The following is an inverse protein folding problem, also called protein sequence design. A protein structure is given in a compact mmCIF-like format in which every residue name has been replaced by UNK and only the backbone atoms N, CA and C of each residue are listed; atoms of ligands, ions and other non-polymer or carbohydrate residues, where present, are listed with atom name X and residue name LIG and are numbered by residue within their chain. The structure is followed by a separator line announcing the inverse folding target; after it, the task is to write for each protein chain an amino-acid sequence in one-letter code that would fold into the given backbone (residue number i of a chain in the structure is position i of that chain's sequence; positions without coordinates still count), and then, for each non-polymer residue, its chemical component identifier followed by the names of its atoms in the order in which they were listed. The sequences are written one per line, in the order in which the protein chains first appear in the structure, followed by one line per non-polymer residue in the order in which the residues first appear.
data_IF_896703358705
#
_entry.id   IF_896703358705
#
_cell.length_a   1.000
_cell.length_b   1.000
_cell.length_c   1.000
_cell.angle_alpha   90.00
_cell.angle_beta   90.00
_cell.angle_gamma   90.00
#
_symmetry.space_group_name_H-M   'P 1'
#
loop_
_entity.id
_entity.type
_entity.pdbx_description
1 polymer ?
#
# COMPACT_ATOMS: atom_id res chain seq x y z
N UNK A 1 10.74 -18.48 -22.47
CA UNK A 1 9.37 -18.50 -21.37
C UNK A 1 7.97 -18.88 -22.79
N UNK A 2 7.92 -20.38 -22.63
CA UNK A 2 7.28 -21.03 -23.31
C UNK A 2 6.75 -22.74 -22.65
N UNK A 3 5.59 -22.69 -22.61
CA UNK A 3 5.37 -24.13 -22.03
C UNK A 3 5.72 -24.95 -22.57
N UNK A 4 5.40 -25.43 -24.31
CA UNK A 4 5.64 -26.52 -24.56
C UNK A 4 7.14 -26.88 -24.95
N UNK A 5 7.95 -25.69 -25.00
CA UNK A 5 9.60 -25.88 -25.29
C UNK A 5 9.65 -26.15 -23.32
N UNK A 6 9.45 -25.63 -22.36
CA UNK A 6 9.62 -25.78 -21.53
C UNK A 6 9.53 -27.29 -20.55
N UNK A 7 8.48 -27.60 -20.84
CA UNK A 7 8.13 -29.16 -20.73
C UNK A 7 9.06 -29.63 -21.53
N UNK A 8 8.92 -29.85 -22.65
CA UNK A 8 9.82 -31.51 -23.73
C UNK A 8 11.34 -30.90 -23.26
N UNK A 9 11.78 -29.88 -22.95
CA UNK A 9 13.02 -30.11 -22.63
C UNK A 9 13.39 -30.15 -20.62
N UNK A 10 11.89 -30.32 -19.64
CA UNK A 10 12.16 -30.82 -18.50
C UNK A 10 12.19 -32.25 -19.04
N UNK A 11 10.72 -33.01 -19.43
CA UNK A 11 11.10 -34.61 -19.55
C UNK A 11 12.16 -34.87 -20.10
N UNK A 12 13.05 -34.13 -21.68
CA UNK A 12 13.78 -35.05 -22.19
C UNK A 12 15.42 -34.74 -20.98
N UNK A 13 15.18 -33.76 -20.65
CA UNK A 13 16.33 -34.09 -18.96
C UNK A 13 16.33 -35.00 -18.22
N UNK A 14 14.80 -35.29 -17.77
CA UNK A 14 14.48 -36.37 -16.81
C UNK A 14 14.52 -37.94 -17.45
N UNK A 15 14.50 -38.37 -18.73
CA UNK A 15 14.32 -39.69 -19.38
C UNK A 15 15.52 -39.96 -19.70
N UNK A 16 16.46 -38.64 -20.34
CA UNK A 16 17.26 -39.25 -20.82
C UNK A 16 18.96 -38.41 -20.16
N UNK A 17 18.89 -37.62 -19.56
CA UNK A 17 20.03 -37.18 -18.76
C UNK A 17 20.37 -37.87 -17.26
N UNK A 18 21.66 -37.68 -16.49
CA UNK A 18 21.49 -38.56 -15.55
C UNK A 18 20.93 -38.25 -14.10
N UNK A 19 20.70 -38.96 -13.10
CA UNK A 19 20.16 -38.70 -12.32
C UNK A 19 20.13 -37.25 -11.65
N UNK A 20 19.27 -36.47 -11.47
CA UNK A 20 19.24 -35.53 -10.79
C UNK A 20 18.76 -35.17 -9.36
N UNK A 21 19.32 -34.43 -8.58
CA UNK A 21 18.88 -34.09 -7.15
C UNK A 21 18.08 -33.01 -6.77
N UNK A 22 18.20 -32.45 -7.37
CA UNK A 22 17.00 -30.54 -7.09
C UNK A 22 17.15 -29.89 -8.73
N UNK A 23 16.07 -29.00 -8.01
CA UNK A 23 15.82 -27.78 -9.65
C UNK A 23 16.20 -26.33 -9.37
N UNK A 24 17.23 -26.07 -9.95
CA UNK A 24 17.35 -24.81 -9.31
C UNK A 24 17.39 -23.88 -10.75
N UNK A 25 16.42 -22.68 -10.63
CA UNK A 25 15.85 -21.92 -11.77
C UNK A 25 14.39 -21.64 -11.92
N UNK A 26 14.41 -21.66 -12.82
CA UNK A 26 12.44 -20.86 -12.91
C UNK A 26 12.63 -19.72 -12.92
N UNK A 27 12.97 -19.22 -13.90
CA UNK A 27 11.85 -17.37 -14.15
C UNK A 27 10.52 -17.38 -14.42
N UNK A 28 10.44 -17.99 -15.72
CA UNK A 28 9.07 -17.34 -16.35
C UNK A 28 7.59 -17.87 -15.00
N UNK A 29 6.68 -17.32 -15.10
CA UNK A 29 6.24 -17.61 -13.84
C UNK A 29 5.15 -18.81 -14.41
N UNK A 30 4.42 -19.09 -15.53
CA UNK A 30 3.38 -20.20 -16.28
C UNK A 30 4.51 -21.37 -16.78
N UNK A 31 5.67 -21.33 -16.58
CA UNK A 31 6.56 -22.72 -16.92
C UNK A 31 6.25 -23.37 -15.29
N UNK A 32 6.96 -22.47 -14.92
CA UNK A 32 7.34 -22.63 -12.97
C UNK A 32 6.64 -23.12 -12.59
N UNK A 33 5.29 -22.63 -13.00
CA UNK A 33 4.20 -23.03 -11.88
C UNK A 33 3.65 -24.47 -12.50
N UNK A 34 4.29 -24.75 -13.90
CA UNK A 34 3.22 -26.10 -14.30
C UNK A 34 4.45 -27.02 -13.73
N UNK A 35 5.80 -26.81 -14.17
CA UNK A 35 6.80 -27.73 -13.60
C UNK A 35 7.03 -28.12 -11.62
N UNK A 36 7.01 -26.81 -11.13
CA UNK A 36 6.90 -26.87 -9.46
C UNK A 36 5.08 -27.98 -8.91
N UNK A 37 4.18 -28.15 -9.84
CA UNK A 37 3.19 -28.55 -9.65
C UNK A 37 3.59 -30.18 -9.53
N UNK A 38 4.46 -30.64 -10.95
CA UNK A 38 4.71 -32.15 -10.45
C UNK A 38 5.22 -32.55 -9.71
N UNK A 39 6.23 -31.36 -9.46
CA UNK A 39 7.66 -32.53 -8.69
C UNK A 39 7.26 -33.45 -7.41
N UNK A 40 6.40 -33.37 -7.01
CA UNK A 40 5.87 -34.53 -5.78
C UNK A 40 6.05 -36.40 -6.25
N UNK A 41 5.52 -36.04 -7.73
CA UNK A 41 5.58 -37.47 -8.39
C UNK A 41 6.87 -37.92 -8.65
N UNK A 42 8.03 -36.73 -8.62
CA UNK A 42 9.37 -37.45 -9.12
C UNK A 42 10.42 -37.13 -7.28
N UNK A 43 9.97 -36.85 -6.58
CA UNK A 43 10.78 -36.52 -5.01
C UNK A 43 11.67 -35.51 -5.37
N UNK A 44 11.70 -34.34 -6.45
CA UNK A 44 12.31 -33.55 -6.67
C UNK A 44 11.88 -32.06 -5.84
N UNK A 45 12.76 -31.32 -5.52
CA UNK A 45 12.80 -30.02 -5.15
C UNK A 45 13.45 -29.02 -6.14
N UNK A 46 12.73 -27.97 -6.29
CA UNK A 46 13.17 -26.95 -7.30
C UNK A 46 13.15 -25.17 -6.07
N UNK A 47 14.41 -24.96 -6.19
CA UNK A 47 14.89 -23.45 -6.02
C UNK A 47 14.35 -22.73 -7.08
N UNK A 48 14.07 -21.76 -6.60
CA UNK A 48 13.70 -20.51 -7.52
C UNK A 48 14.77 -19.40 -7.21
N UNK A 49 15.14 -18.06 -8.28
CA UNK A 49 15.62 -17.12 -7.83
C UNK A 49 14.98 -15.85 -8.06
N UNK A 50 13.90 -15.99 -8.97
CA UNK A 50 14.17 -14.67 -9.67
C UNK A 50 12.38 -14.85 -10.17
N UNK A 51 11.45 -16.14 -9.43
CA UNK A 51 9.81 -16.45 -9.94
C UNK A 51 9.49 -15.56 -8.35
N UNK A 52 8.67 -14.19 -8.75
CA UNK A 52 7.97 -13.27 -7.37
C UNK A 52 6.74 -13.46 -7.43
N UNK A 53 5.67 -13.88 -8.89
CA UNK A 53 4.51 -14.52 -8.11
C UNK A 53 3.81 -14.80 -7.23
N UNK A 54 2.65 -14.20 -6.53
CA UNK A 54 2.14 -14.76 -5.33
C UNK A 54 1.81 -16.22 -5.43
N UNK A 55 1.47 -16.31 -6.98
CA UNK A 55 0.87 -17.79 -6.85
C UNK A 55 1.41 -18.77 -6.29
N UNK A 56 2.54 -18.80 -6.24
CA UNK A 56 3.26 -20.09 -5.73
C UNK A 56 3.60 -20.32 -4.70
N UNK A 57 2.65 -19.36 -3.97
CA UNK A 57 2.87 -19.75 -2.33
C UNK A 57 2.15 -20.70 -1.42
N UNK A 58 1.39 -21.15 -2.80
CA UNK A 58 0.13 -22.07 -2.04
C UNK A 58 0.99 -23.81 -1.89
N UNK A 59 1.08 -24.13 -0.60
CA UNK A 59 2.25 -24.84 -0.41
C UNK A 59 0.76 -26.04 -0.62
N UNK A 60 0.19 -26.32 -0.88
CA UNK A 60 -1.39 -27.60 -1.13
C UNK A 60 -0.98 -27.58 -2.83
N UNK A 61 -0.65 -26.86 -3.77
CA UNK A 61 -0.24 -27.31 -4.78
C UNK A 61 1.33 -27.20 -5.03
N UNK A 62 2.10 -25.98 -4.21
CA UNK A 62 3.59 -26.68 -4.92
C UNK A 62 4.15 -26.79 -3.59
N UNK A 63 4.05 -27.92 -2.80
CA UNK A 63 4.92 -28.46 -1.73
C UNK A 63 6.61 -28.46 -2.12
N UNK A 64 7.00 -28.92 -2.74
CA UNK A 64 8.15 -28.98 -3.47
C UNK A 64 9.18 -27.70 -3.97
N UNK A 65 8.14 -26.71 -3.69
CA UNK A 65 8.66 -25.11 -4.19
C UNK A 65 9.60 -24.14 -3.28
N UNK A 66 10.79 -23.73 -3.72
CA UNK A 66 11.15 -22.82 -3.09
C UNK A 66 11.55 -21.48 -3.66
N UNK A 67 11.77 -20.32 -3.01
CA UNK A 67 12.46 -18.84 -3.62
C UNK A 67 13.33 -18.61 -2.64
N UNK A 68 14.40 -18.10 -3.01
CA UNK A 68 15.31 -16.95 -3.02
C UNK A 68 15.29 -15.63 -3.06
N UNK A 69 14.09 -14.99 -3.73
CA UNK A 69 13.53 -13.83 -4.13
C UNK A 69 12.38 -13.69 -3.53
N UNK A 70 12.20 -12.72 -2.93
CA UNK A 70 10.75 -12.35 -1.87
C UNK A 70 9.77 -12.63 -2.83
N UNK A 71 8.51 -12.84 -2.74
CA UNK A 71 7.45 -12.24 -3.18
C UNK A 71 6.81 -11.54 -3.85
N UNK A 72 6.46 -10.27 -4.44
CA UNK A 72 5.36 -9.68 -4.64
C UNK A 72 4.32 -9.14 -3.05
N UNK A 73 3.96 -10.51 -2.61
CA UNK A 73 3.18 -10.48 -1.72
C UNK A 73 3.96 -9.85 -0.09
N UNK A 74 5.47 -9.82 -0.33
CA UNK A 74 6.26 -9.71 0.56
C UNK A 74 6.14 -7.75 0.92
N UNK A 75 5.62 -7.28 0.36
CA UNK A 75 5.28 -5.97 0.20
C UNK A 75 4.32 -5.43 0.85
N UNK A 76 3.41 -5.99 1.66
CA UNK A 76 1.85 -6.12 2.26
C UNK A 76 1.84 -5.46 3.57
N UNK A 77 3.04 -6.47 4.32
CA UNK A 77 3.40 -6.23 5.24
C UNK A 77 4.10 -5.44 5.80
N UNK A 78 4.97 -4.93 4.80
CA UNK A 78 5.93 -3.70 5.06
C UNK A 78 4.85 -2.27 4.83
N UNK A 79 4.04 -2.20 3.81
CA UNK A 79 3.30 -1.23 3.59
C UNK A 79 2.27 -0.72 4.58
N UNK A 80 1.70 -2.05 5.01
CA UNK A 80 0.88 -1.98 6.59
C UNK A 80 1.86 -1.16 8.04
N UNK A 81 2.82 -1.59 7.84
CA UNK A 81 3.52 -0.64 8.69
C UNK A 81 3.89 0.61 8.62
N UNK A 82 4.23 1.08 7.25
CA UNK A 82 4.68 2.34 6.57
C UNK A 82 3.02 3.08 6.79
N UNK A 83 1.83 2.74 6.33
CA UNK A 83 0.55 3.52 7.07
C UNK A 83 0.41 3.36 8.81
N UNK A 84 0.75 2.27 9.31
CA UNK A 84 0.47 2.38 10.78
C UNK A 84 1.01 3.56 11.36
N UNK A 85 3.04 3.90 10.52
CA UNK A 85 4.09 4.51 11.32
C UNK A 85 3.34 6.06 10.88
N UNK A 86 2.78 6.45 10.22
CA UNK A 86 1.93 7.92 9.78
C UNK A 86 0.56 7.92 10.47
N UNK A 87 0.02 6.95 11.00
CA UNK A 87 -1.43 6.86 11.61
C UNK A 87 -2.50 7.42 10.49
N UNK A 88 -2.20 6.70 9.11
CA UNK A 88 -2.94 6.49 7.71
C UNK A 88 -4.10 5.42 8.39
N UNK A 89 -4.93 5.52 8.76
CA UNK A 89 -6.24 4.02 8.84
C UNK A 89 -7.42 4.33 7.46
N UNK A 90 -7.39 5.37 6.29
CA UNK A 90 -8.13 5.20 5.60
C UNK A 90 -6.87 5.63 4.11
N UNK A 91 -7.60 4.70 3.34
CA UNK A 91 -6.84 3.89 2.11
C UNK A 91 -7.62 3.60 0.87
N UNK A 92 -7.05 3.85 -0.58
CA UNK A 92 -7.74 3.66 -1.91
C UNK A 92 -6.97 2.39 -2.04
N UNK A 93 -7.41 1.42 -3.20
CA UNK A 93 -6.37 0.52 -3.58
C UNK A 93 -6.97 0.90 -5.05
N UNK A 94 -5.93 0.89 -6.61
CA UNK A 94 -6.01 0.94 -7.61
C UNK A 94 -5.27 -0.14 -8.33
N UNK A 95 -5.79 -1.01 -8.63
CA UNK A 95 -5.41 -2.33 -9.06
C UNK A 95 -5.61 -2.81 -10.91
N UNK A 96 -4.67 -2.77 -11.52
CA UNK A 96 -4.77 -3.30 -12.94
C UNK A 96 -5.17 -4.66 -12.98
N UNK A 97 -5.91 -5.13 -14.12
CA UNK A 97 -6.99 -6.44 -14.00
C UNK A 97 -6.06 -7.49 -14.93
N UNK A 98 -4.97 -7.70 -13.68
CA UNK A 98 -3.76 -9.07 -14.24
C UNK A 98 -4.00 -9.84 -13.02
N UNK A 99 -3.76 -10.83 -13.20
CA UNK A 99 -3.60 -11.98 -12.04
C UNK A 99 -2.90 -11.95 -10.59
N UNK A 100 -1.33 -11.71 -11.73
CA UNK A 100 -0.65 -11.01 -10.68
C UNK A 100 -0.68 -10.05 -9.86
N UNK A 101 -1.52 -9.07 -10.06
CA UNK A 101 -1.74 -7.86 -9.41
C UNK A 101 -2.86 -8.27 -8.76
N UNK A 102 -3.83 -8.98 -9.13
CA UNK A 102 -5.29 -9.38 -8.43
C UNK A 102 -5.00 -9.71 -6.88
N UNK A 103 -3.61 -11.14 -7.01
CA UNK A 103 -3.56 -11.69 -5.94
C UNK A 103 -2.86 -10.60 -5.02
N UNK A 104 -2.07 -9.93 -5.21
CA UNK A 104 -1.34 -9.16 -4.22
C UNK A 104 -2.60 -8.06 -3.65
N UNK A 105 -3.14 -7.29 -4.14
CA UNK A 105 -4.63 -6.89 -3.88
C UNK A 105 -5.50 -7.93 -2.79
N UNK A 106 -5.59 -8.98 -2.98
CA UNK A 106 -6.46 -9.77 -2.10
C UNK A 106 -5.72 -10.35 -0.72
N UNK A 107 -3.99 -10.11 -0.85
CA UNK A 107 -3.17 -10.32 -0.11
C UNK A 107 -3.23 -9.24 1.20
N UNK A 108 -3.50 -7.64 0.15
CA UNK A 108 -3.05 -6.17 0.99
C UNK A 108 -4.64 -6.54 1.72
N UNK A 109 -5.36 -6.80 1.12
CA UNK A 109 -7.18 -6.71 1.77
C UNK A 109 -6.82 -7.37 3.30
N UNK A 110 -6.32 -8.15 3.35
CA UNK A 110 -6.31 -9.30 4.58
C UNK A 110 -5.12 -8.64 5.55
N UNK A 111 -4.38 -7.71 4.86
CA UNK A 111 -3.07 -7.21 6.12
C UNK A 111 -3.70 -6.30 6.28
N UNK A 112 -4.84 -5.49 5.65
CA UNK A 112 -5.11 -4.29 5.79
C UNK A 112 -6.60 -4.68 7.15
N UNK A 113 -7.21 -5.25 6.90
CA UNK A 113 -8.13 -5.93 8.31
C UNK A 113 -7.46 -6.16 9.36
N UNK A 114 -6.11 -6.73 9.55
CA UNK A 114 -5.42 -7.32 10.65
C UNK A 114 -5.32 -5.91 11.28
N UNK A 115 -4.97 -4.88 10.43
CA UNK A 115 -4.10 -3.70 10.80
C UNK A 115 -5.33 -2.58 11.68
N UNK A 116 -6.70 -2.89 10.97
CA UNK A 116 -7.69 -2.26 11.56
C UNK A 116 -7.45 -0.93 10.49
N UNK A 117 -7.10 -0.89 9.36
CA UNK A 117 -6.89 0.15 8.46
C UNK A 117 -8.08 -0.48 7.72
N UNK A 118 -9.27 0.58 6.88
CA UNK A 118 -10.21 0.51 6.62
C UNK A 118 -9.90 1.07 4.83
N UNK A 119 -10.44 0.36 4.28
CA UNK A 119 -10.55 0.62 2.43
C UNK A 119 -11.41 1.70 2.31
N UNK A 120 -11.14 2.66 1.90
CA UNK A 120 -12.75 3.52 1.32
C UNK A 120 -13.05 3.16 0.12
N UNK A 121 -12.37 2.98 -1.07
CA UNK A 121 -12.45 2.46 -2.36
C UNK A 121 -11.57 1.53 -2.87
N UNK A 122 -12.52 0.46 -3.42
CA UNK A 122 -11.87 -0.85 -4.74
C UNK A 122 -11.94 -0.25 -5.76
N UNK A 123 -10.82 0.53 -7.05
CA UNK A 123 -11.08 0.49 -8.09
C UNK A 123 -10.35 -0.80 -9.17
N UNK A 124 -10.40 -0.91 -9.94
CA UNK A 124 -9.54 -2.11 -10.85
C UNK A 124 -9.61 -1.45 -12.58
N UNK A 125 -8.97 -1.27 -12.91
CA UNK A 125 -8.96 -1.21 -14.75
C UNK A 125 -8.12 -2.26 -15.27
N UNK A 126 -8.59 -1.81 -16.60
CA UNK A 126 -7.86 -2.81 -17.53
C UNK A 126 -6.97 -1.93 -18.60
N UNK A 127 -7.45 -1.41 -19.24
CA UNK A 127 -6.65 -0.34 -20.33
C UNK A 127 -6.90 1.27 -19.94
N UNK A 128 -8.15 2.09 -19.56
CA UNK A 128 -8.34 3.42 -19.36
C UNK A 128 -8.43 3.17 -17.40
N UNK A 129 -6.78 4.03 -17.22
CA UNK A 129 -7.33 4.45 -15.59
C UNK A 129 -8.52 5.43 -15.08
N UNK A 130 -8.80 6.41 -16.06
CA UNK A 130 -9.00 7.95 -16.31
C UNK A 130 -10.58 7.83 -15.39
N UNK A 131 -11.04 6.94 -15.25
CA UNK A 131 -12.83 6.48 -14.93
C UNK A 131 -12.30 6.61 -13.51
N UNK A 132 -11.61 5.11 -13.21
CA UNK A 132 -11.29 4.81 -11.77
C UNK A 132 -10.47 5.57 -11.08
N UNK A 133 -9.72 6.49 -11.28
CA UNK A 133 -8.74 8.07 -10.97
C UNK A 133 -10.33 8.62 -10.20
N UNK A 134 -10.84 9.18 -11.20
CA UNK A 134 -11.71 9.84 -10.72
C UNK A 134 -12.91 9.42 -9.67
N UNK A 135 -13.29 8.10 -9.52
CA UNK A 135 -14.23 7.73 -9.19
C UNK A 135 -13.54 7.91 -7.18
N UNK A 136 -12.19 7.41 -7.15
CA UNK A 136 -11.33 7.18 -6.10
C UNK A 136 -11.43 8.69 -5.52
N UNK A 137 -11.14 10.09 -6.29
CA UNK A 137 -11.32 11.01 -6.29
C UNK A 137 -12.91 12.25 -5.49
N UNK A 138 -13.54 11.43 -6.42
CA UNK A 138 -15.15 11.89 -5.91
C UNK A 138 -15.67 11.01 -4.88
N UNK A 139 -15.00 9.93 -3.91
CA UNK A 139 -15.07 9.47 -3.01
C UNK A 139 -13.94 10.23 -1.88
N UNK A 140 -13.04 10.98 -2.00
CA UNK A 140 -11.67 11.77 -0.97
C UNK A 140 -11.01 10.93 -0.56
N UNK A 141 -10.61 10.20 -1.64
CA UNK A 141 -9.36 8.81 -1.19
C UNK A 141 -8.11 10.35 -1.35
N UNK A 142 -7.59 10.02 -0.01
CA UNK A 142 -5.76 10.70 -0.06
C UNK A 142 -4.65 9.37 -0.42
N UNK A 143 -4.61 9.04 0.22
CA UNK A 143 -3.55 7.54 0.44
C UNK A 143 -4.32 6.84 -0.51
N UNK A 144 -3.41 6.25 -1.76
CA UNK A 144 -3.96 5.86 -2.93
C UNK A 144 -2.13 4.75 -2.49
N UNK A 145 -2.75 3.19 -2.93
CA UNK A 145 -2.19 2.33 -2.73
C UNK A 145 -2.22 1.44 -4.52
N UNK A 146 -1.46 2.16 -5.45
CA UNK A 146 -1.33 1.43 -6.55
C UNK A 146 -0.62 -0.22 -6.95
N UNK A 147 -1.42 -1.07 -7.70
CA UNK A 147 -0.42 -1.73 -8.59
C UNK A 147 -0.46 -2.10 -10.22
N UNK A 148 -0.24 -1.45 -10.68
CA UNK A 148 0.54 -1.70 -12.23
C UNK A 148 1.15 -1.37 -12.96
N UNK A 149 1.79 -2.11 -13.97
CA UNK A 149 3.15 -2.12 -14.63
C UNK A 149 3.32 -0.43 -15.17
N UNK A 150 4.54 -0.40 -15.72
CA UNK A 150 5.13 0.44 -16.09
C UNK A 150 4.64 1.53 -17.10
N UNK A 151 3.80 1.01 -17.76
CA UNK A 151 3.36 0.85 -19.11
C UNK A 151 1.93 2.03 -18.94
N UNK A 152 1.57 1.79 -17.86
CA UNK A 152 -0.04 1.54 -17.56
C UNK A 152 0.07 3.05 -16.36
N UNK A 153 1.40 2.72 -15.36
CA UNK A 153 1.89 4.06 -14.67
C UNK A 153 1.40 5.40 -15.40
N UNK A 154 2.24 5.62 -16.25
CA UNK A 154 2.39 6.93 -17.30
C UNK A 154 1.04 7.54 -17.18
N UNK A 155 0.16 6.66 -17.62
CA UNK A 155 -1.48 6.85 -17.77
C UNK A 155 -2.10 7.37 -16.15
N UNK A 156 -2.17 6.11 -15.66
CA UNK A 156 -2.39 7.04 -14.15
C UNK A 156 -2.28 8.03 -13.68
N UNK A 157 -0.74 8.30 -13.58
CA UNK A 157 -0.56 9.74 -13.43
C UNK A 157 -0.67 11.00 -14.52
N UNK A 158 -1.04 10.83 -14.91
CA UNK A 158 -1.70 11.52 -16.79
C UNK A 158 -2.72 11.79 -15.78
N UNK A 159 -3.61 11.11 -15.56
CA UNK A 159 -4.99 11.04 -15.13
C UNK A 159 -5.05 11.89 -13.65
N UNK A 160 -4.41 11.83 -12.96
CA UNK A 160 -4.18 11.74 -11.86
C UNK A 160 -3.79 13.52 -11.86
N UNK A 161 -3.11 13.98 -12.66
CA UNK A 161 -2.58 15.17 -13.14
C UNK A 161 -3.99 15.68 -13.22
N UNK A 162 -4.35 15.79 -14.26
CA UNK A 162 -6.08 16.38 -14.84
C UNK A 162 -6.85 16.41 -13.64
N UNK A 163 -6.66 15.50 -12.90
CA UNK A 163 -7.91 15.60 -11.90
C UNK A 163 -7.14 16.53 -10.81
N UNK A 164 -6.23 17.12 -10.75
CA UNK A 164 -5.14 17.24 -9.28
C UNK A 164 -5.48 16.69 -7.92
N UNK A 165 -4.81 15.42 -8.70
CA UNK A 165 -4.68 14.63 -7.28
C UNK A 165 -3.16 14.17 -7.25
N UNK A 166 -2.36 15.38 -6.52
CA UNK A 166 -1.19 15.50 -6.40
C UNK A 166 -0.56 16.56 -5.33
N UNK A 167 0.00 16.60 -4.95
CA UNK A 167 0.93 17.90 -3.64
C UNK A 167 0.21 17.52 -2.80
N UNK A 168 0.35 18.18 -1.29
CA UNK A 168 0.53 18.00 -0.16
C UNK A 168 -1.03 17.25 0.33
N UNK A 169 -1.71 17.09 -0.28
CA UNK A 169 -3.03 16.26 0.27
C UNK A 169 -3.36 14.98 -0.40
N UNK A 170 -2.41 14.56 -1.35
CA UNK A 170 -2.10 13.04 -1.77
C UNK A 170 -1.13 12.36 -1.67
N UNK A 171 -1.41 11.20 -1.48
CA UNK A 171 0.52 10.18 -1.36
C UNK A 171 -0.20 8.75 -1.68
N UNK A 172 0.63 9.13 -3.00
CA UNK A 172 1.16 7.71 -3.83
C UNK A 172 1.59 6.70 -3.24
N UNK A 173 1.27 5.40 -3.48
CA UNK A 173 2.32 4.07 -2.91
C UNK A 173 2.08 3.62 -3.64
N UNK A 174 3.47 3.36 -4.84
CA UNK A 174 3.51 2.64 -6.07
C UNK A 174 4.66 1.01 -5.63
N UNK A 175 4.64 0.17 -7.39
CA UNK A 175 5.93 -0.60 -7.16
C UNK A 175 7.06 0.12 -7.22
N UNK A 176 8.05 -0.27 -6.96
CA UNK A 176 9.72 0.61 -6.91
C UNK A 176 10.36 -0.66 -7.99
N UNK A 177 9.68 -1.86 -8.72
CA UNK A 177 10.50 -2.51 -9.41
C UNK A 177 10.78 -1.96 -11.10
N UNK A 178 9.87 -0.45 -11.00
CA UNK A 178 10.43 0.05 -12.69
C UNK A 178 11.34 -0.17 -12.86
N UNK A 179 11.89 0.41 -15.03
CA UNK A 179 13.26 0.03 -14.87
C UNK A 179 13.42 1.83 -15.13
N UNK A 180 14.75 2.33 -15.07
CA UNK A 180 15.71 3.64 -15.38
C UNK A 180 14.50 5.06 -15.34
N UNK A 181 14.10 6.08 -15.87
CA UNK A 181 13.47 6.75 -16.08
C UNK A 181 12.31 6.61 -17.14
N UNK A 182 10.97 5.24 -16.39
CA UNK A 182 10.07 5.12 -16.86
C UNK A 182 9.19 6.38 -17.09
N UNK A 183 9.54 7.57 -16.45
CA UNK A 183 8.58 8.54 -17.12
C UNK A 183 8.74 9.30 -18.90
N UNK A 184 10.52 9.04 -18.93
CA UNK A 184 10.33 9.13 -20.41
C UNK A 184 9.08 8.39 -21.51
N UNK A 185 8.83 7.39 -21.13
CA UNK A 185 8.44 6.92 -22.07
C UNK A 185 6.94 7.42 -22.33
N UNK A 186 6.37 8.59 -20.86
CA UNK A 186 5.16 9.38 -21.10
C UNK A 186 4.84 10.32 -22.53
N UNK A 187 6.21 10.24 -23.72
CA UNK A 187 5.56 10.71 -24.87
C UNK A 187 4.79 9.67 -25.63
N UNK A 188 4.33 8.78 -25.63
CA UNK A 188 3.59 7.40 -25.94
C UNK A 188 2.09 8.19 -25.67
N UNK A 189 2.19 8.88 -24.46
CA UNK A 189 0.78 9.12 -23.98
C UNK A 189 0.17 10.67 -24.16
N UNK A 190 -1.10 11.11 -24.39
CA UNK A 190 -1.10 12.38 -24.48
C UNK A 190 -0.79 13.82 -23.49
N UNK A 191 -0.07 13.40 -22.30
CA UNK A 191 0.66 14.03 -21.52
C UNK A 191 2.07 14.09 -21.78
N UNK A 192 2.41 15.56 -21.16
CA UNK A 192 4.27 16.13 -20.98
C UNK A 192 4.60 16.02 -19.78
N UNK A 193 5.95 14.94 -20.64
CA UNK A 193 7.01 14.58 -19.39
C UNK A 193 6.78 15.46 -17.65
N UNK A 194 6.78 17.17 -18.23
CA UNK A 194 6.68 18.33 -17.60
C UNK A 194 5.24 17.82 -16.29
N UNK A 195 4.58 17.77 -16.77
CA UNK A 195 2.92 17.19 -16.38
C UNK A 195 3.23 15.96 -15.63
N UNK A 196 3.65 14.84 -16.16
CA UNK A 196 3.95 13.97 -15.44
C UNK A 196 4.95 13.99 -14.38
N UNK A 197 5.77 14.45 -14.30
CA UNK A 197 7.23 14.72 -13.42
C UNK A 197 6.08 15.63 -12.09
N UNK A 198 5.45 16.72 -12.41
CA UNK A 198 4.89 17.51 -11.27
C UNK A 198 3.99 16.37 -10.31
N UNK A 199 3.04 15.65 -10.93
CA UNK A 199 2.15 14.87 -10.53
C UNK A 199 2.90 13.72 -9.68
N UNK A 200 3.67 12.92 -10.29
CA UNK A 200 4.52 12.24 -9.23
C UNK A 200 5.32 12.36 -8.30
N UNK A 201 5.66 13.57 -8.24
CA UNK A 201 6.66 14.50 -6.92
C UNK A 201 6.49 13.94 -5.77
N UNK A 202 6.84 12.72 -5.18
CA UNK A 202 6.93 12.20 -3.62
C UNK A 202 5.90 10.88 -3.45
N UNK A 203 5.79 10.45 -4.70
CA UNK A 203 5.37 8.94 -4.21
C UNK A 203 6.63 8.24 -3.95
N UNK A 204 5.41 7.35 -3.03
CA UNK A 204 6.73 6.21 -2.02
C UNK A 204 6.68 4.96 -2.85
N UNK A 205 8.25 4.20 -3.45
CA UNK A 205 8.18 3.21 -4.38
C UNK A 205 8.50 2.01 -3.27
N UNK A 206 8.21 0.89 -3.67
CA UNK A 206 8.38 -0.29 -2.58
C UNK A 206 8.54 -1.30 -3.54
N UNK A 207 9.86 -2.27 -3.28
CA UNK A 207 10.56 -3.07 -3.81
C UNK A 207 11.41 -3.95 -2.85
N UNK A 208 11.79 -5.29 -3.12
CA UNK A 208 12.68 -5.62 -2.43
C UNK A 208 14.10 -4.76 -2.46
N UNK A 209 15.12 -5.08 -1.59
CA UNK A 209 16.56 -4.82 -1.76
C UNK A 209 17.67 -5.87 -2.08
N UNK A 210 18.17 -5.47 -3.10
CA UNK A 210 18.79 -6.70 -4.54
C UNK A 210 20.04 -7.02 -3.54
N UNK A 211 20.90 -6.77 -2.72
CA UNK A 211 21.94 -6.64 -1.75
C UNK A 211 21.53 -5.86 -0.45
N UNK A 212 22.03 -6.58 0.89
CA UNK A 212 22.66 -6.27 1.88
C UNK A 212 22.96 -4.62 1.77
N UNK A 213 22.73 -3.52 2.88
CA UNK A 213 23.14 -2.40 2.56
C UNK A 213 23.79 -2.43 4.04
N UNK A 214 24.23 -4.00 4.75
CA UNK A 214 25.03 -4.31 5.64
C UNK A 214 26.70 -4.68 5.11
N UNK A 215 27.64 -4.34 6.08
CA UNK A 215 28.55 -4.90 5.11
C UNK A 215 29.34 -5.75 6.09
N UNK A 216 28.83 -7.03 6.71
CA UNK A 216 29.02 -8.05 7.12
C UNK A 216 29.77 -8.84 6.66
N UNK A 217 30.80 -10.05 6.68
CA UNK A 217 31.04 -11.03 5.71
C UNK A 217 30.14 -12.48 6.10
N UNK A 218 29.72 -12.31 4.68
CA UNK A 218 28.09 -13.80 5.05
C UNK A 218 29.35 -14.76 4.73
N UNK A 219 28.23 -16.46 4.66
CA UNK A 219 29.00 -17.46 4.78
C UNK A 219 30.09 -17.43 3.12
N UNK A 220 29.79 -16.88 2.48
CA UNK A 220 31.44 -16.98 1.45
C UNK A 220 32.25 -16.02 1.93
N UNK A 221 32.72 -15.48 3.19
CA UNK A 221 33.80 -14.78 3.63
C UNK A 221 33.75 -13.49 2.93
N UNK A 222 33.05 -12.68 2.37
CA UNK A 222 33.10 -11.48 1.53
C UNK A 222 31.54 -10.76 1.99
N UNK A 223 31.91 -9.32 1.74
CA UNK A 223 31.15 -8.18 2.06
C UNK A 223 29.68 -8.56 0.83
N UNK A 224 28.89 -8.06 1.03
CA UNK A 224 28.04 -7.33 -0.18
C UNK A 224 28.68 -6.55 -1.14
N UNK A 225 30.01 -5.25 -0.80
CA UNK A 225 30.17 -4.37 -1.40
C UNK A 225 31.67 -4.77 -1.92
N UNK A 226 32.24 -6.20 -1.73
CA UNK A 226 33.10 -6.51 -2.31
C UNK A 226 32.99 -7.73 -3.24
N UNK A 227 31.52 -8.14 -3.34
CA UNK A 227 30.96 -9.24 -4.26
C UNK A 227 30.52 -8.70 -5.33
N UNK A 228 29.89 -7.02 -5.11
CA UNK A 228 29.26 -6.51 -6.41
C UNK A 228 30.09 -5.98 -7.01
N UNK A 229 31.48 -5.40 -6.48
CA UNK A 229 32.66 -5.09 -7.17
C UNK A 229 33.31 -6.18 -8.18
N UNK A 230 33.43 -7.71 -7.87
CA UNK A 230 33.79 -8.79 -8.35
C UNK A 230 32.81 -8.94 -9.23
N UNK A 231 31.50 -8.80 -8.90
CA UNK A 231 30.73 -9.01 -10.14
C UNK A 231 30.45 -8.20 -11.24
N UNK A 232 30.52 -7.24 -10.80
CA UNK A 232 30.76 -5.76 -12.02
C UNK A 232 32.04 -5.28 -12.41
N UNK A 233 32.88 -5.99 -12.56
CA UNK A 233 34.53 -6.95 -12.77
C UNK A 233 33.76 -7.55 -14.00
N UNK A 234 33.43 -8.38 -13.39
CA UNK A 234 32.79 -10.21 -14.50
C UNK A 234 32.40 -9.64 -15.80
N UNK A 235 31.33 -8.25 -15.64
CA UNK A 235 30.44 -8.44 -16.17
C UNK A 235 30.74 -7.49 -17.28
N UNK A 236 31.72 -6.69 -17.07
CA UNK A 236 32.81 -5.67 -17.75
C UNK A 236 33.24 -6.52 -18.98
N UNK A 237 33.92 -7.17 -18.55
CA UNK A 237 35.26 -8.27 -19.09
C UNK A 237 33.80 -9.08 -20.06
N UNK A 238 32.75 -9.28 -19.74
CA UNK A 238 31.73 -10.12 -20.57
C UNK A 238 31.24 -9.39 -21.52
N UNK A 239 30.95 -8.09 -21.31
CA UNK A 239 29.96 -7.17 -22.06
C UNK A 239 28.87 -7.52 -21.71
N UNK A 240 28.60 -7.82 -20.74
CA UNK A 240 26.83 -8.33 -20.58
C UNK A 240 26.20 -7.36 -19.42
N UNK A 241 25.23 -6.73 -19.15
CA UNK A 241 24.03 -5.93 -18.42
C UNK A 241 23.81 -6.63 -17.12
N UNK A 242 23.69 -6.18 -15.85
CA UNK A 242 23.76 -5.95 -14.67
C UNK A 242 22.08 -6.43 -14.49
N UNK A 243 22.09 -8.05 -14.06
CA UNK A 243 20.55 -8.48 -13.19
C UNK A 243 20.71 -7.77 -11.98
N UNK A 244 19.45 -7.53 -11.98
CA UNK A 244 19.13 -7.28 -10.05
C UNK A 244 18.70 -8.50 -9.27
N UNK A 245 18.82 -9.84 -10.14
CA UNK A 245 18.76 -10.92 -9.18
C UNK A 245 19.88 -11.56 -9.33
N UNK A 246 20.97 -11.31 -9.44
CA UNK A 246 22.26 -11.74 -9.55
C UNK A 246 22.90 -12.23 -8.12
N UNK A 247 22.47 -11.23 -6.75
CA UNK A 247 22.46 -11.64 -5.45
C UNK A 247 21.62 -12.80 -4.87
N UNK A 248 20.88 -13.12 -5.36
CA UNK A 248 19.81 -14.16 -5.42
C UNK A 248 19.81 -15.67 -5.98
N UNK A 249 20.85 -15.60 -6.75
CA UNK A 249 21.13 -16.63 -7.79
C UNK A 249 22.38 -17.40 -7.15
N UNK A 250 23.42 -15.55 -6.47
CA UNK A 250 24.48 -16.44 -5.63
C UNK A 250 24.00 -16.99 -4.23
N UNK A 251 23.10 -16.31 -3.61
CA UNK A 251 22.92 -17.23 -2.14
C UNK A 251 22.09 -18.37 -2.34
N UNK A 252 21.60 -18.32 -3.37
CA UNK A 252 20.79 -19.74 -3.76
C UNK A 252 21.48 -21.11 -4.03
N UNK A 253 22.98 -20.87 -4.93
CA UNK A 253 24.18 -21.70 -4.43
C UNK A 253 24.47 -22.32 -3.42
N UNK A 254 24.73 -21.30 -2.33
CA UNK A 254 24.85 -21.18 -1.30
C UNK A 254 23.91 -22.57 -0.17
N UNK A 255 22.61 -22.22 -0.36
CA UNK A 255 21.51 -23.26 0.23
C UNK A 255 21.88 -23.71 -0.64
N UNK A 256 22.05 -24.39 -1.46
CA UNK A 256 22.28 -25.80 -2.21
C UNK A 256 22.81 -26.42 -1.62
N UNK A 257 24.53 -26.09 -1.66
CA UNK A 257 25.47 -26.16 -1.07
C UNK A 257 25.46 -26.46 0.46
N UNK A 258 24.98 -25.79 1.23
CA UNK A 258 24.57 -25.80 2.63
C UNK A 258 23.52 -27.32 2.68
N UNK A 259 22.21 -27.48 2.05
CA UNK A 259 21.47 -28.24 2.27
C UNK A 259 21.92 -29.38 2.22
N UNK A 260 23.12 -29.62 0.60
CA UNK A 260 23.56 -31.21 0.28
C UNK A 260 24.61 -31.50 1.81
N UNK A 261 25.03 -30.36 1.94
CA UNK A 261 26.31 -30.98 2.86
C UNK A 261 26.00 -31.48 4.22
N UNK A 262 24.49 -30.77 4.31
CA UNK A 262 23.64 -31.29 5.74
C UNK A 262 23.13 -32.92 5.60
N UNK A 263 22.71 -33.11 4.34
CA UNK A 263 21.56 -34.04 3.84
C UNK A 263 23.11 -35.22 4.18
N UNK A 264 23.79 -35.24 3.39
CA UNK A 264 25.07 -36.26 3.29
C UNK A 264 25.75 -36.50 4.59
N UNK A 265 25.71 -35.55 5.70
CA UNK A 265 25.82 -35.73 7.09
C UNK A 265 24.50 -36.59 7.73
N UNK A 266 23.75 -36.18 7.76
CA UNK A 266 22.42 -36.62 7.79
C UNK A 266 22.64 -38.69 7.43
N UNK A 267 22.62 -38.76 6.18
CA UNK A 267 22.90 -40.11 5.85
C UNK A 267 24.00 -40.44 5.94
N UNK A 268 24.66 -40.19 6.55
CA UNK A 268 26.14 -40.73 6.99
C UNK A 268 26.08 -41.24 8.37
N UNK A 269 25.36 -40.61 8.91
CA UNK A 269 24.73 -41.00 10.81
C UNK A 269 24.20 -42.18 10.83
N UNK A 270 22.82 -42.10 9.43
CA UNK A 270 22.09 -43.09 9.43
C UNK A 270 22.82 -44.39 8.95
N UNK A 271 23.41 -44.41 8.07
CA UNK A 271 24.25 -45.46 7.50
C UNK A 271 25.14 -46.49 8.73
N UNK A 272 25.48 -45.37 9.46
CA UNK A 272 26.61 -46.05 10.60
C UNK A 272 25.46 -46.67 11.97
N UNK A 273 24.29 -46.14 11.56
CA UNK A 273 23.43 -46.62 13.05
C UNK A 273 23.32 -47.88 12.34
N UNK A 274 22.39 -48.33 10.70
CA UNK A 274 22.00 -49.02 10.14
C UNK A 274 23.22 -50.12 9.91
N UNK A 275 24.56 -50.28 10.32
CA UNK A 275 25.52 -51.10 10.11
C UNK A 275 25.20 -52.78 9.80
N UNK A 276 24.13 -53.10 10.42
CA UNK A 276 23.95 -54.36 10.03
C UNK A 276 23.30 -54.74 8.94
N UNK A 277 22.62 -53.69 7.79
CA UNK A 277 21.56 -53.88 7.29
C UNK A 277 22.49 -53.84 5.51
N UNK A 278 21.99 -53.90 4.43
CA UNK A 278 22.53 -53.82 3.26
C UNK A 278 20.94 -52.14 3.01
N UNK A 279 22.16 -50.84 3.17
CA UNK A 279 21.20 -49.64 3.49
C UNK A 279 21.26 -49.11 2.04
N UNK A 280 20.21 -49.11 1.41
CA UNK A 280 19.64 -48.64 0.41
C UNK A 280 19.07 -47.38 0.18
N UNK A 281 19.59 -46.11 0.04
CA UNK A 281 19.28 -44.73 0.07
C UNK A 281 17.59 -44.74 -1.17
N UNK A 282 16.34 -44.49 -0.53
CA UNK A 282 15.09 -44.57 -1.08
C UNK A 282 15.63 -43.31 -2.05
N UNK A 283 15.14 -42.59 -2.63
CA UNK A 283 15.24 -41.54 -3.42
C UNK A 283 13.90 -40.77 -2.46
N UNK A 284 12.75 -40.82 -2.30
CA UNK A 284 11.89 -40.17 -1.51
C UNK A 284 12.29 -39.95 -0.07
N UNK A 285 12.77 -40.84 0.66
CA UNK A 285 13.64 -40.43 1.59
C UNK A 285 15.18 -39.52 1.50
N UNK A 286 15.55 -39.31 0.56
CA UNK A 286 16.15 -38.10 0.03
C UNK A 286 15.75 -36.92 -0.38
N UNK A 287 13.97 -36.75 -1.22
CA UNK A 287 13.47 -35.83 -0.79
C UNK A 287 13.25 -34.87 0.24
N UNK A 288 12.27 -36.16 1.19
CA UNK A 288 12.36 -35.59 2.15
C UNK A 288 13.13 -35.05 3.06
N UNK A 289 14.45 -35.39 3.55
CA UNK A 289 15.66 -34.72 4.31
C UNK A 289 15.88 -33.95 3.46
N UNK A 290 15.73 -33.15 2.30
CA UNK A 290 16.50 -32.20 1.31
C UNK A 290 15.19 -30.84 1.84
N UNK A 291 13.74 -31.66 1.44
CA UNK A 291 13.02 -30.87 2.32
C UNK A 291 12.95 -29.87 3.27
N UNK A 292 12.80 -30.95 4.59
CA UNK A 292 12.93 -30.58 5.75
C UNK A 292 14.37 -29.73 6.14
N UNK A 293 15.66 -29.80 5.27
CA UNK A 293 17.04 -29.27 5.78
C UNK A 293 16.72 -27.93 4.86
N UNK A 294 16.47 -27.82 3.94
CA UNK A 294 15.92 -26.77 3.35
C UNK A 294 14.77 -25.46 4.16
N UNK A 295 13.74 -26.36 4.89
CA UNK A 295 13.10 -25.59 5.95
C UNK A 295 13.90 -24.55 6.67
N UNK A 296 14.55 -25.53 7.46
CA UNK A 296 16.18 -25.43 8.56
C UNK A 296 17.15 -24.41 8.09
N UNK A 297 16.96 -23.74 6.89
CA UNK A 297 18.48 -23.36 6.52
C UNK A 297 18.36 -21.92 6.86
N UNK A 298 19.17 -21.20 7.57
CA UNK A 298 19.71 -19.92 8.50
C UNK A 298 21.26 -19.69 8.27
N UNK A 299 21.28 -18.69 7.29
CA UNK A 299 22.57 -18.18 7.27
C UNK A 299 22.30 -16.63 6.65
N UNK A 300 24.00 -16.09 6.73
CA UNK A 300 23.88 -14.79 6.26
C UNK A 300 25.12 -14.88 4.93
N UNK A 301 24.16 -14.27 3.65
CA UNK A 301 24.49 -14.32 2.11
C UNK A 301 24.56 -12.58 1.79
N UNK A 302 24.89 -12.34 0.72
CA UNK A 302 25.20 -10.72 -0.05
C UNK A 302 24.04 -10.43 0.15
N UNK A 303 22.54 -10.99 0.20
CA UNK A 303 21.50 -10.34 0.20
C UNK A 303 20.79 -10.52 1.50
N UNK A 304 21.41 -10.28 2.53
CA UNK A 304 21.10 -10.50 3.78
C UNK A 304 21.18 -11.84 4.51
N UNK A 305 20.32 -11.64 5.38
CA UNK A 305 19.86 -13.37 6.21
C UNK A 305 19.11 -13.75 5.36
N UNK A 306 19.42 -15.66 5.40
CA UNK A 306 18.40 -15.67 4.22
C UNK A 306 18.13 -17.21 5.28
N UNK A 307 16.79 -17.16 5.34
CA UNK A 307 15.76 -18.11 6.15
C UNK A 307 14.82 -18.11 5.01
N UNK A 308 13.82 -19.26 5.27
CA UNK A 308 12.52 -19.59 4.43
C UNK A 308 11.47 -20.04 5.83
N UNK A 309 10.05 -19.31 5.34
CA UNK A 309 8.94 -19.82 6.15
C UNK A 309 8.03 -20.10 5.04
N UNK A 310 7.76 -21.58 5.06
CA UNK A 310 6.54 -22.15 4.14
C UNK A 310 7.25 -21.87 2.77
N UNK A 311 8.45 -22.16 2.66
CA UNK A 311 9.34 -22.10 0.44
C UNK A 311 9.51 -20.55 0.59
N UNK A 312 8.57 -19.65 1.43
CA UNK A 312 9.11 -18.41 0.98
C UNK A 312 10.30 -17.70 1.47
N UNK A 313 11.06 -17.33 1.13
CA UNK A 313 12.20 -16.14 1.46
C UNK A 313 11.70 -14.59 2.78
N UNK A 314 12.28 -14.94 4.05
CA UNK A 314 11.88 -13.48 4.54
C UNK A 314 12.88 -13.08 4.15
N UNK A 315 12.46 -11.62 4.08
CA UNK A 315 13.60 -10.58 2.68
C UNK A 315 13.15 -9.16 3.77
N UNK A 316 14.16 -8.11 3.57
CA UNK A 316 13.80 -6.79 3.41
C UNK A 316 13.66 -6.36 2.67
N UNK A 317 12.70 -5.31 2.78
CA UNK A 317 11.72 -4.52 1.93
C UNK A 317 11.97 -2.96 2.04
N UNK A 318 12.48 -2.46 0.72
CA UNK A 318 13.32 -1.13 0.61
C UNK A 318 12.28 -0.19 0.51
N UNK A 319 11.95 1.18 1.04
CA UNK A 319 11.35 2.62 0.43
C UNK A 319 12.02 3.75 -0.38
N UNK A 320 11.83 3.66 -1.56
CA UNK A 320 12.23 4.96 -1.84
C UNK A 320 11.17 5.85 -2.12
N UNK A 321 11.39 7.20 -2.07
CA UNK A 321 10.73 8.64 -2.38
C UNK A 321 11.12 9.18 -3.78
N UNK A 322 10.49 9.34 -4.77
CA UNK A 322 10.79 10.54 -5.86
C UNK A 322 11.00 11.84 -4.90
N UNK A 323 11.86 12.44 -5.51
CA UNK A 323 12.34 13.69 -5.27
C UNK A 323 13.12 14.50 -5.95
N UNK A 324 13.01 15.57 -6.45
CA UNK A 324 13.81 16.38 -7.54
C UNK A 324 13.69 15.39 -8.98
N UNK A 325 13.23 14.86 -9.28
CA UNK A 325 13.47 14.13 -10.53
C UNK A 325 14.04 12.84 -10.32
N UNK A 326 14.37 12.21 -9.09
CA UNK A 326 15.41 11.00 -8.53
C UNK A 326 14.71 10.26 -7.49
N UNK A 327 15.16 8.87 -7.59
CA UNK A 327 14.15 8.11 -6.56
C UNK A 327 15.45 8.02 -5.49
N UNK A 328 15.32 8.04 -4.12
CA UNK A 328 15.83 8.58 -2.83
C UNK A 328 15.64 7.08 -2.00
N UNK A 329 16.39 6.35 -1.46
CA UNK A 329 16.22 5.81 -0.54
C UNK A 329 16.04 6.12 1.07
N UNK A 330 15.00 5.97 1.56
CA UNK A 330 13.90 6.19 2.97
C UNK A 330 13.45 5.54 3.82
N UNK A 331 13.64 4.25 3.55
CA UNK A 331 13.31 3.42 4.50
C UNK A 331 13.93 1.79 4.35
N UNK A 332 13.62 1.12 5.13
CA UNK A 332 13.55 -0.33 5.07
C UNK A 332 13.04 -1.15 5.98
N UNK A 333 11.93 -2.35 5.77
CA UNK A 333 11.42 -2.81 6.68
C UNK A 333 12.46 -4.39 6.83
N UNK A 334 12.33 -4.90 8.16
CA UNK A 334 13.12 -6.29 7.90
C UNK A 334 11.59 -6.98 8.61
N UNK A 335 11.32 -7.96 7.60
CA UNK A 335 10.46 -9.48 7.83
C UNK A 335 10.54 -10.19 8.63
N UNK A 336 12.09 -10.45 9.27
CA UNK A 336 12.05 -11.39 9.92
C UNK A 336 11.74 -11.12 11.28
N UNK A 337 12.75 -9.22 11.67
CA UNK A 337 12.55 -8.59 13.15
C UNK A 337 11.03 -8.11 13.18
N UNK A 338 10.30 -7.88 12.34
CA UNK A 338 8.76 -6.78 11.82
C UNK A 338 9.17 -5.84 12.55
N UNK A 339 10.35 -5.11 12.26
CA UNK A 339 10.70 -3.53 12.40
C UNK A 339 11.06 -2.60 10.96
N UNK A 340 10.39 -1.32 10.93
CA UNK A 340 10.36 -0.31 10.28
C UNK A 340 11.08 0.67 10.87
N UNK A 341 12.48 0.52 9.54
CA UNK A 341 14.06 1.41 10.18
C UNK A 341 13.31 2.54 8.84
N UNK A 342 12.82 3.66 9.32
CA UNK A 342 13.15 5.31 8.20
C UNK A 342 14.47 6.09 8.63
N UNK A 343 15.02 6.15 7.33
CA UNK A 343 15.84 7.09 7.50
C UNK A 343 15.60 8.48 7.75
N UNK A 344 15.98 9.17 9.05
CA UNK A 344 15.25 10.58 9.54
C UNK A 344 15.68 11.70 8.49
N UNK A 345 15.21 12.41 8.47
CA UNK A 345 14.79 13.40 7.05
C UNK A 345 15.50 13.09 5.81
N UNK A 346 15.08 11.99 5.07
CA UNK A 346 15.02 11.73 3.76
C UNK A 346 14.11 11.67 2.74
N UNK A 347 12.74 11.39 3.79
CA UNK A 347 11.46 11.56 3.47
C UNK A 347 10.94 13.18 3.41
N UNK A 348 10.32 14.07 2.52
CA UNK A 348 9.93 15.29 2.11
C UNK A 348 8.26 15.23 1.78
N UNK A 349 7.98 15.90 2.75
CA UNK A 349 6.33 16.04 2.08
C UNK A 349 5.99 17.59 1.54
N UNK A 350 5.74 17.82 0.42
CA UNK A 350 5.25 18.64 -0.15
C UNK A 350 4.43 19.73 0.37
N UNK A 351 3.70 19.50 2.01
CA UNK A 351 3.22 19.85 2.98
C UNK A 351 3.80 20.01 4.28
N UNK A 352 3.29 20.75 5.43
CA UNK A 352 4.28 21.39 6.79
C UNK A 352 4.28 20.25 7.23
N UNK A 353 3.35 19.11 7.04
CA UNK A 353 3.04 17.65 7.80
C UNK A 353 2.45 16.82 6.52
N UNK A 354 3.31 15.30 6.64
CA UNK A 354 1.93 14.90 5.99
C UNK A 354 0.51 15.11 5.59
N UNK A 355 0.16 14.04 4.50
CA UNK A 355 -1.30 14.45 4.48
C UNK A 355 -1.80 13.60 5.61
N UNK A 356 -3.26 14.07 5.90
CA UNK A 356 -4.38 13.50 6.52
C UNK A 356 -5.10 12.89 5.61
N UNK A 357 -5.18 11.34 5.90
CA UNK A 357 -6.35 10.66 5.16
C UNK A 357 -7.64 10.72 5.06
N UNK A 358 -8.43 11.57 5.34
CA UNK A 358 -9.80 12.31 5.03
C UNK A 358 -10.00 13.79 5.71
N UNK A 359 -10.67 14.39 5.31
CA UNK A 359 -11.10 15.77 5.87
C UNK A 359 -12.16 15.84 7.06
N UNK A 360 -11.75 16.65 8.04
CA UNK A 360 -11.96 16.38 9.16
C UNK A 360 -13.38 17.54 9.28
N UNK A 361 -14.48 17.39 9.33
CA UNK A 361 -15.36 17.77 9.58
C UNK A 361 -15.29 18.53 10.97
N UNK A 362 -15.61 19.90 11.56
CA UNK A 362 -15.82 20.95 12.04
C UNK A 362 -17.40 21.19 11.98
N UNK A 363 -17.87 20.95 13.13
CA UNK A 363 -19.13 21.20 13.41
C UNK A 363 -19.39 22.55 13.96
N UNK A 364 -19.33 23.72 13.18
CA UNK A 364 -19.41 25.05 13.71
C UNK A 364 -20.91 25.46 13.94
N UNK A 365 -21.43 25.93 15.65
CA UNK A 365 -22.09 26.86 15.84
C UNK A 365 -22.98 28.22 15.01
N UNK A 366 -23.76 28.04 13.90
CA UNK A 366 -23.80 29.46 13.20
C UNK A 366 -24.63 30.08 14.84
N UNK A 367 -24.08 31.44 15.12
CA UNK A 367 -24.54 32.41 15.94
C UNK A 367 -25.60 33.41 15.13
N UNK A 368 -26.56 34.02 15.28
CA UNK A 368 -27.03 35.23 14.79
C UNK A 368 -25.59 36.28 15.43
N UNK A 369 -25.93 37.22 14.33
CA UNK A 369 -25.24 38.39 14.56
C UNK A 369 -25.41 39.45 15.42
N UNK A 370 -24.46 39.73 16.60
CA UNK A 370 -25.24 40.52 17.91
C UNK A 370 -24.65 41.48 17.68
N UNK A 371 -25.28 42.50 16.96
CA UNK A 371 -25.44 43.75 16.40
C UNK A 371 -26.61 43.74 15.45
N UNK A 372 -27.03 42.68 14.64
CA UNK A 372 -28.33 42.64 14.05
C UNK A 372 -29.22 42.29 15.03
N UNK A 373 -29.05 41.93 16.63
CA UNK A 373 -29.75 41.22 17.22
C UNK A 373 -30.47 43.05 18.27
N UNK A 374 -29.05 43.17 18.12
CA UNK A 374 -28.92 44.11 19.18
C UNK A 374 -30.30 45.76 18.88
N UNK A 375 -29.88 45.68 17.05
CA UNK A 375 -30.84 46.70 16.58
C UNK A 375 -32.21 46.19 16.45
N UNK A 376 -32.87 45.12 16.40
CA UNK A 376 -33.91 44.57 16.36
C UNK A 376 -34.61 44.89 17.76
N UNK A 377 -33.74 44.54 18.49
CA UNK A 377 -34.32 44.41 19.95
C UNK A 377 -34.43 45.74 20.85
N UNK A 378 -33.62 46.71 20.13
CA UNK A 378 -33.85 48.18 20.49
C UNK A 378 -35.26 48.62 20.20
N UNK A 379 -35.62 47.78 18.58
CA UNK A 379 -36.67 48.63 17.27
C UNK A 379 -37.71 47.67 18.03
N UNK A 380 -37.75 47.16 18.68
CA UNK A 380 -38.97 46.05 19.38
C UNK A 380 -39.33 46.84 20.71
N UNK A 381 -38.18 47.17 21.30
CA UNK A 381 -38.30 47.85 22.68
C UNK A 381 -39.22 49.13 22.54
N UNK A 382 -38.51 50.19 21.57
CA UNK A 382 -39.15 51.24 21.40
C UNK A 382 -40.55 51.05 21.10
N UNK A 383 -41.15 50.08 19.92
CA UNK A 383 -42.25 49.90 19.83
C UNK A 383 -43.27 49.51 20.89
N UNK A 384 -42.82 48.78 21.90
CA UNK A 384 -43.43 48.57 22.93
C UNK A 384 -43.67 49.40 23.90
N UNK A 385 -42.48 50.80 24.15
CA UNK A 385 -43.13 51.88 25.00
C UNK A 385 -44.44 53.07 24.00
N UNK A 386 -43.88 52.75 22.52
CA UNK A 386 -44.59 53.72 22.10
C UNK A 386 -46.55 53.07 21.94
N UNK A 387 -46.84 51.37 22.12
CA UNK A 387 -47.87 50.46 22.20
C UNK A 387 -48.30 51.49 23.80
N UNK A 388 -47.52 51.38 24.50
CA UNK A 388 -47.99 51.40 26.03
C UNK A 388 -48.41 52.81 26.14
N UNK A 389 -47.58 53.87 25.38
CA UNK A 389 -48.12 55.29 25.51
C UNK A 389 -49.46 55.27 24.75
N UNK A 390 -49.94 55.04 23.76
CA UNK A 390 -50.79 54.91 22.87
C UNK A 390 -52.08 53.99 23.96
N UNK A 391 -51.90 53.23 24.82
CA UNK A 391 -52.94 52.51 25.55
C UNK A 391 -53.25 52.97 26.66
N UNK A 392 -52.40 54.24 27.46
CA UNK A 392 -52.21 55.20 28.36
C UNK A 392 -53.19 56.08 28.07
N UNK A 393 -52.95 56.67 26.78
CA UNK A 393 -53.86 57.41 26.14
C UNK A 393 -54.99 57.37 25.86
N UNK A 394 -55.11 56.19 25.20
CA UNK A 394 -56.63 55.94 25.22
C UNK A 394 -57.65 55.38 26.27
N UNK A 395 -56.92 55.31 27.42
CA UNK A 395 -57.54 55.09 28.35
C UNK A 395 -57.96 56.25 29.10
N UNK A 396 -56.58 57.05 29.48
CA UNK A 396 -57.28 58.43 30.14
C UNK A 396 -58.26 59.38 29.27
N UNK A 397 -58.46 59.88 28.12
CA UNK A 397 -59.04 60.18 27.63
C UNK A 397 -60.41 59.42 26.87
N UNK A 398 -61.18 58.04 27.07
CA UNK A 398 -61.77 57.65 26.82
C UNK A 398 -63.20 58.29 26.88
N UNK A 399 -63.18 59.34 27.61
CA UNK A 399 -64.55 60.24 27.68
C UNK A 399 -64.68 61.62 26.82
N UNK A 400 -63.54 61.76 26.01
CA UNK A 400 -63.67 62.84 25.10
C UNK A 400 -64.25 62.46 23.96
N UNK A 401 -64.99 62.90 23.16
CA UNK A 401 -66.22 63.08 22.11
C UNK A 401 -65.67 62.16 21.18
N UNK A 402 -64.37 62.48 20.58
CA UNK A 402 -63.41 61.90 19.00
C UNK A 402 -62.90 60.60 19.36
N UNK A 403 -63.08 60.22 20.92
CA UNK A 403 -62.14 58.95 21.09
C UNK A 403 -63.39 58.12 21.23
N UNK A 404 -64.28 58.92 21.83
CA UNK A 404 -65.80 57.68 22.12
C UNK A 404 -66.55 57.51 20.84
N UNK A 405 -66.43 58.53 19.32
CA UNK A 405 -66.69 57.96 18.27
C UNK A 405 -65.99 56.82 17.53
N UNK A 406 -64.79 56.90 17.90
CA UNK A 406 -63.70 56.20 17.18
C UNK A 406 -63.92 54.25 18.35
N UNK A 407 -64.54 53.88 19.09
CA UNK A 407 -64.90 52.76 19.72
C UNK A 407 -63.65 52.43 20.63
N UNK A 408 -63.16 52.69 21.97
CA UNK A 408 -62.68 52.58 22.43
C UNK A 408 -62.47 51.42 23.06
N UNK A 409 -63.25 50.40 23.33
CA UNK A 409 -63.06 48.70 23.44
C UNK A 409 -62.54 48.54 22.55
N UNK A 410 -62.62 48.65 20.88
CA UNK A 410 -62.00 47.51 19.98
C UNK A 410 -60.57 48.23 20.12
N UNK A 411 -60.12 49.33 20.40
CA UNK A 411 -58.94 50.27 20.36
C UNK A 411 -58.09 49.61 21.65
N UNK A 412 -58.70 49.29 22.74
CA UNK A 412 -58.16 48.65 23.72
C UNK A 412 -58.36 46.87 23.71
N UNK A 413 -58.41 46.33 22.83
CA UNK A 413 -58.42 45.22 22.32
C UNK A 413 -56.99 44.82 21.13
N UNK A 414 -57.33 45.68 20.48
CA UNK A 414 -56.00 45.40 19.31
C UNK A 414 -54.78 45.94 19.85
N UNK A 415 -54.26 47.16 20.76
CA UNK A 415 -53.04 47.29 20.95
C UNK A 415 -52.96 46.56 22.15
N UNK A 416 -52.98 46.20 23.07
CA UNK A 416 -52.75 44.78 23.96
C UNK A 416 -52.42 43.47 23.10
N UNK A 417 -53.40 43.10 21.91
CA UNK A 417 -52.55 42.64 21.08
C UNK A 417 -51.76 42.32 20.04
N UNK A 418 -51.13 44.02 19.80
CA UNK A 418 -49.81 44.16 19.03
C UNK A 418 -48.89 43.99 20.11
N UNK A 419 -49.08 44.55 21.48
CA UNK A 419 -47.72 43.87 22.44
C UNK A 419 -47.85 42.64 22.42
N UNK A 420 -48.53 41.62 22.32
CA UNK A 420 -48.17 40.29 22.39
C UNK A 420 -47.58 39.97 21.72
N UNK A 421 -47.85 40.27 20.37
CA UNK A 421 -47.20 40.15 19.38
C UNK A 421 -45.30 40.73 18.98
N UNK A 422 -45.25 41.98 19.54
CA UNK A 422 -44.17 42.24 19.59
C UNK A 422 -43.44 41.33 20.70
N UNK A 423 -43.64 41.28 22.00
CA UNK A 423 -43.26 40.64 22.95
C UNK A 423 -42.99 39.01 22.50
N UNK A 424 -43.26 38.53 22.00
CA UNK A 424 -43.08 36.84 21.24
C UNK A 424 -42.30 37.34 20.59
N UNK A 425 -41.68 37.91 19.39
CA UNK A 425 -40.45 38.59 18.75
C UNK A 425 -39.27 38.15 20.22
N UNK A 426 -39.02 39.11 20.83
CA UNK A 426 -37.77 39.10 21.70
C UNK A 426 -37.01 37.78 21.66
N UNK A 427 -38.06 36.68 22.42
CA UNK A 427 -37.85 35.25 22.60
C UNK A 427 -37.26 34.28 21.55
N UNK A 428 -37.81 34.90 20.59
CA UNK A 428 -37.55 34.27 18.64
C UNK A 428 -36.09 34.40 18.78
N UNK A 429 -35.61 35.63 18.70
CA UNK A 429 -34.36 36.13 18.47
C UNK A 429 -33.18 35.49 20.00
N UNK A 430 -33.82 35.44 21.20
CA UNK A 430 -32.70 35.34 22.17
C UNK A 430 -32.78 34.05 22.59
N UNK A 431 -32.84 33.00 21.51
CA UNK A 431 -32.21 31.47 21.40
C UNK A 431 -33.49 30.24 22.09
N UNK A 432 -34.74 29.84 21.63
CA UNK A 432 -35.45 28.93 20.87
C UNK A 432 -34.24 28.05 19.79
N UNK A 433 -33.73 27.36 21.16
CA UNK A 433 -32.54 26.24 20.38
C UNK A 433 -33.95 25.26 19.14
N UNK A 434 -33.52 26.18 17.67
CA UNK A 434 -33.77 25.11 16.61
C UNK A 434 -32.41 24.04 16.55
N UNK A 435 -33.11 23.03 17.25
CA UNK A 435 -32.08 21.86 16.70
C UNK A 435 -32.75 21.30 15.53
N UNK A 436 -32.09 21.60 14.71
CA UNK A 436 -32.03 21.49 13.21
C UNK A 436 -31.29 19.85 13.24
#
# INVERSE_FOLDING_TARGET
CDNAKGLRAFFDAICYGPKHLMIFGGVCPSVTSIIAESLEGWNLVQLSFAATTPVLADKKKYPNFFRTVPSDNAVNPAVVKFLNYYNWSRVGTLTQDVQRFSEVRNDLTNELEKADIQIADTESFSNDPCVNVKKLKDNDVRIIIGQFDENLASKVFCCAYNLNMFGSKYQWIIPGWYQGNWWEQANTTNCTTKKLLTAMEGYISVDFEPLSARQIKGISGRTPKEYEREYSRELQQKGVEASKFHGFAYDGIWVIAKTFTRVMELLRIKQRQNSYHNFTVDDREVGKLVLDVMNETNFFGVTGQVMFRNGERMGTIKFNQFQDGQEVKVGEYNAIADVLDLINNSIRFQGVEPPKDRTFVRLQRRHINVPLYSILSTITILGMFMAGAFLFFNIKNRNHRLIKMSSPYMNNLIIPGGLAVLCLHLPFWSGWRFRL
#
